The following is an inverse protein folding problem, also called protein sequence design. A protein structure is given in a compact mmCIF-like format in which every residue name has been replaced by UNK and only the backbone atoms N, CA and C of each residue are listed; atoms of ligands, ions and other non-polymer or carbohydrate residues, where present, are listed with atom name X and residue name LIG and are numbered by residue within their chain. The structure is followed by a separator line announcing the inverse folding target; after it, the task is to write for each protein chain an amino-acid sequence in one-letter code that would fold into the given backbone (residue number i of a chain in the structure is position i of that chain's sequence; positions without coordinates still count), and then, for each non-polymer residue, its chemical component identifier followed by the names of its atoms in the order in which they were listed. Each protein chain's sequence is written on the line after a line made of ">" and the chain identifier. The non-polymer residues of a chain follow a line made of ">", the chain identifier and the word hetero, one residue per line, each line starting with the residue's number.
data_IF_634476295789
#
_entry.id   IF_634476295789
#
_cell.length_a   1.000
_cell.length_b   1.000
_cell.length_c   1.000
_cell.angle_alpha   90.00
_cell.angle_beta   90.00
_cell.angle_gamma   90.00
#
_symmetry.space_group_name_H-M   'P 1'
#
loop_
_entity.id
_entity.type
_entity.pdbx_description
1 polymer ?
#
# COMPACT_ATOMS: atom_id res chain seq x y z
N UNK A 1 -43.29 -23.98 51.79
CA UNK A 1 -43.08 -24.61 51.06
C UNK A 1 -42.54 -23.17 49.83
N UNK A 2 -41.41 -23.03 49.52
CA UNK A 2 -40.87 -22.15 47.77
C UNK A 2 -41.21 -21.01 47.80
N UNK A 3 -40.10 -19.97 48.14
CA UNK A 3 -40.26 -19.00 47.55
C UNK A 3 -40.00 -18.91 46.46
N UNK A 4 -40.58 -18.07 45.79
CA UNK A 4 -40.12 -17.92 43.72
C UNK A 4 -39.69 -16.86 43.69
N UNK A 5 -38.22 -16.43 43.49
CA UNK A 5 -37.53 -15.03 43.05
C UNK A 5 -37.49 -15.22 41.62
N UNK A 6 -37.88 -14.11 40.90
CA UNK A 6 -38.38 -13.87 39.54
C UNK A 6 -36.97 -13.13 39.75
N UNK A 7 -35.91 -13.42 39.15
CA UNK A 7 -34.95 -12.55 38.80
C UNK A 7 -35.10 -12.11 37.35
N UNK A 8 -35.09 -11.06 37.24
CA UNK A 8 -34.74 -10.06 35.97
C UNK A 8 -33.32 -10.45 34.91
N UNK A 9 -33.68 -11.11 34.00
CA UNK A 9 -32.58 -10.63 33.31
C UNK A 9 -32.78 -9.62 32.50
N UNK A 10 -32.14 -8.49 32.84
CA UNK A 10 -32.00 -7.53 31.31
C UNK A 10 -30.53 -7.70 30.66
N UNK A 11 -30.94 -8.36 29.60
CA UNK A 11 -30.49 -8.73 28.43
C UNK A 11 -29.56 -7.31 27.99
N UNK A 12 -28.26 -6.76 28.53
CA UNK A 12 -27.71 -5.72 27.74
C UNK A 12 -27.85 -6.24 26.23
N UNK A 13 -28.05 -5.57 25.11
CA UNK A 13 -28.21 -6.08 24.18
C UNK A 13 -26.88 -4.71 23.81
N UNK A 14 -25.92 -5.37 24.03
CA UNK A 14 -24.72 -4.52 23.29
C UNK A 14 -24.78 -4.53 21.86
N UNK A 15 -25.34 -3.28 21.09
CA UNK A 15 -25.17 -3.00 19.90
C UNK A 15 -23.77 -3.20 19.65
N UNK A 16 -23.24 -4.08 19.10
CA UNK A 16 -21.60 -3.72 18.50
C UNK A 16 -21.97 -2.98 16.95
N UNK A 17 -21.96 -1.47 17.05
CA UNK A 17 -21.46 -0.70 16.09
C UNK A 17 -20.21 -1.81 15.45
N UNK A 18 -20.16 -2.59 14.65
CA UNK A 18 -18.87 -2.73 13.69
C UNK A 18 -18.98 -1.20 12.66
N UNK A 19 -18.25 -0.26 13.16
CA UNK A 19 -18.05 0.66 12.15
C UNK A 19 -17.40 0.22 11.30
N UNK A 20 -17.50 -0.46 10.14
CA UNK A 20 -17.38 -0.69 9.15
C UNK A 20 -16.96 0.38 8.36
N UNK A 21 -16.27 1.03 8.14
CA UNK A 21 -15.73 2.01 7.05
C UNK A 21 -16.10 1.43 5.82
N UNK A 22 -17.48 2.30 5.63
CA UNK A 22 -18.04 1.91 4.51
C UNK A 22 -17.88 2.72 3.19
N UNK A 23 -16.81 1.86 1.79
CA UNK A 23 -16.42 2.51 1.21
C UNK A 23 -17.26 2.56 0.05
N UNK A 24 -17.36 4.02 -0.50
CA UNK A 24 -18.47 4.12 -1.40
C UNK A 24 -17.68 4.07 -3.21
N UNK A 25 -17.38 2.94 -3.37
CA UNK A 25 -16.53 2.86 -4.59
C UNK A 25 -16.75 3.06 -5.95
N UNK A 26 -18.16 3.34 -5.88
CA UNK A 26 -18.54 4.10 -7.19
C UNK A 26 -18.47 5.59 -7.02
N UNK A 27 -17.81 6.38 -6.64
CA UNK A 27 -17.58 7.58 -6.19
C UNK A 27 -16.26 7.11 -6.11
N UNK A 28 -15.15 7.43 -7.29
CA UNK A 28 -13.56 7.99 -7.21
C UNK A 28 -13.36 9.16 -6.58
N UNK A 29 -12.72 9.43 -5.73
CA UNK A 29 -12.00 10.99 -4.85
C UNK A 29 -10.44 11.16 -5.35
N UNK A 30 -9.88 10.25 -5.77
CA UNK A 30 -8.77 9.81 -6.34
C UNK A 30 -7.95 8.94 -6.46
N UNK A 31 -6.79 8.62 -6.41
CA UNK A 31 -6.05 7.60 -7.57
C UNK A 31 -4.95 7.28 -6.58
N UNK A 32 -4.53 6.04 -6.11
CA UNK A 32 -3.22 5.74 -5.10
C UNK A 32 -2.33 4.70 -6.11
N UNK A 33 -1.72 4.26 -5.24
CA UNK A 33 -0.17 3.07 -6.00
C UNK A 33 -0.80 2.12 -4.57
N UNK A 34 -0.48 0.85 -5.10
CA UNK A 34 -0.39 -0.20 -4.93
C UNK A 34 0.75 -1.07 -5.18
N UNK A 35 0.95 -2.16 -3.84
CA UNK A 35 1.87 -3.21 -4.26
C UNK A 35 1.39 -4.55 -3.77
N UNK A 36 1.91 -5.56 -4.93
CA UNK A 36 0.98 -6.66 -5.10
C UNK A 36 2.41 -7.60 -4.79
N UNK A 37 2.34 -8.41 -3.56
CA UNK A 37 3.02 -9.61 -3.23
C UNK A 37 2.08 -11.12 -4.00
N UNK A 38 2.95 -11.99 -4.29
CA UNK A 38 2.34 -13.20 -4.86
C UNK A 38 3.02 -14.15 -4.09
N UNK A 39 2.12 -14.87 -2.54
CA UNK A 39 2.88 -16.04 -2.45
C UNK A 39 1.95 -17.13 -3.23
N UNK A 40 2.91 -18.25 -3.40
CA UNK A 40 2.35 -19.19 -4.10
C UNK A 40 1.75 -20.30 -3.13
N UNK A 41 0.90 -21.11 -3.31
CA UNK A 41 -0.01 -22.12 -1.96
C UNK A 41 0.53 -22.97 -2.82
N UNK A 42 0.41 -24.35 -2.06
CA UNK A 42 0.18 -25.29 -2.49
C UNK A 42 -0.74 -26.16 -3.46
N UNK A 43 -0.24 -26.65 -4.36
CA UNK A 43 -1.27 -27.42 -5.30
C UNK A 43 -1.96 -28.49 -4.84
N UNK A 44 -3.23 -28.33 -5.52
CA UNK A 44 -3.73 -29.71 -5.18
C UNK A 44 -4.65 -30.07 -6.27
N UNK A 45 -4.25 -31.43 -6.84
CA UNK A 45 -4.60 -31.97 -8.16
C UNK A 45 -4.89 -31.50 -9.13
N UNK A 46 -3.94 -30.34 -9.33
CA UNK A 46 -3.62 -29.74 -10.90
C UNK A 46 -4.52 -28.16 -10.70
N UNK A 47 -4.96 -28.21 -9.38
CA UNK A 47 -5.14 -26.38 -9.11
C UNK A 47 -4.24 -25.61 -8.20
N UNK A 48 -3.44 -24.64 -8.83
CA UNK A 48 -2.50 -23.89 -8.26
C UNK A 48 -3.50 -22.72 -7.59
N UNK A 49 -2.85 -22.81 -6.19
CA UNK A 49 -3.39 -21.29 -5.61
C UNK A 49 -2.27 -20.38 -5.53
N UNK A 50 -2.67 -19.31 -5.39
CA UNK A 50 -1.62 -18.26 -4.62
C UNK A 50 -2.59 -17.23 -3.86
N UNK A 51 -1.95 -16.26 -2.91
CA UNK A 51 -1.94 -15.42 -1.87
C UNK A 51 -1.72 -14.21 -2.52
N UNK A 52 -2.37 -12.88 -2.84
CA UNK A 52 -2.22 -11.63 -3.46
C UNK A 52 -1.91 -10.76 -1.59
N UNK A 53 -0.90 -10.11 -1.43
CA UNK A 53 -1.30 -9.18 -0.37
C UNK A 53 -1.16 -7.83 -1.43
N UNK A 54 -1.70 -7.15 -0.46
CA UNK A 54 -1.91 -6.21 -1.04
C UNK A 54 -1.52 -4.91 0.00
N UNK A 55 -0.45 -3.91 -0.21
CA UNK A 55 -0.52 -2.48 0.21
C UNK A 55 -0.80 -1.60 -0.62
N UNK A 56 -1.89 -0.32 0.17
CA UNK A 56 -2.36 0.52 -0.63
C UNK A 56 -1.17 1.62 -0.22
N UNK A 57 -1.17 3.36 -1.24
CA UNK A 57 -0.23 3.99 -0.33
C UNK A 57 -1.74 5.36 0.24
N UNK A 58 -3.20 4.68 -0.22
CA UNK A 58 -4.00 5.17 0.55
C UNK A 58 -4.01 4.76 1.80
N UNK A 59 -4.72 5.09 3.06
CA UNK A 59 -4.71 4.98 4.23
C UNK A 59 -5.86 3.95 4.44
N UNK A 60 -6.42 4.63 3.86
CA UNK A 60 -8.14 3.40 3.73
C UNK A 60 -8.93 3.58 2.65
N UNK A 61 -9.82 2.90 2.15
CA UNK A 61 -10.66 2.99 1.17
C UNK A 61 -10.28 2.89 -0.03
N UNK A 62 -9.47 2.36 -0.55
CA UNK A 62 -8.78 2.21 -1.88
C UNK A 62 -9.37 0.79 -2.13
N UNK A 63 -9.77 1.00 -3.48
CA UNK A 63 -10.07 0.02 -4.55
C UNK A 63 -9.24 -0.55 -5.61
N UNK A 64 -8.56 -1.37 -5.10
CA UNK A 64 -7.42 -2.54 -6.51
C UNK A 64 -7.99 -3.00 -7.47
N UNK A 65 -7.99 -2.55 -8.42
CA UNK A 65 -8.58 -3.62 -9.96
C UNK A 65 -7.02 -3.92 -10.64
N UNK A 66 -7.20 -5.71 -10.55
CA UNK A 66 -6.50 -6.34 -11.23
C UNK A 66 -6.59 -7.52 -11.96
N UNK A 67 -5.36 -7.47 -13.04
CA UNK A 67 -5.89 -8.92 -13.78
C UNK A 67 -4.90 -10.09 -13.36
N UNK A 68 -5.90 -11.45 -13.09
CA UNK A 68 -4.55 -12.93 -13.00
C UNK A 68 -5.18 -13.50 -14.21
N UNK A 69 -3.74 -13.63 -15.35
CA UNK A 69 -3.81 -14.35 -16.29
C UNK A 69 -5.40 -14.02 -17.09
N UNK A 70 -5.31 -12.55 -17.35
CA UNK A 70 -6.58 -11.88 -17.93
C UNK A 70 -7.92 -12.24 -17.74
N UNK A 71 -8.14 -12.46 -16.55
CA UNK A 71 -9.04 -12.62 -15.97
C UNK A 71 -9.06 -11.32 -14.93
N UNK A 72 -10.10 -10.81 -14.70
CA UNK A 72 -10.27 -9.88 -13.74
C UNK A 72 -10.62 -9.75 -12.42
N UNK A 73 -10.39 -9.39 -11.60
CA UNK A 73 -10.68 -8.88 -10.23
C UNK A 73 -10.17 -7.63 -9.65
N UNK A 74 -11.26 -7.66 -8.27
CA UNK A 74 -10.81 -6.71 -7.41
C UNK A 74 -10.88 -6.91 -6.07
N UNK A 75 -10.31 -6.07 -4.94
CA UNK A 75 -10.54 -5.93 -3.93
C UNK A 75 -10.39 -4.47 -3.12
N UNK A 76 -11.17 -4.30 -2.56
CA UNK A 76 -11.45 -2.93 -1.24
C UNK A 76 -10.94 -3.23 -0.10
N UNK A 77 -9.79 -2.08 0.16
CA UNK A 77 -9.04 -2.23 1.68
C UNK A 77 -10.23 -1.06 2.27
N UNK A 78 -11.25 -1.78 3.11
CA UNK A 78 -11.88 -1.17 3.21
C UNK A 78 -11.50 -0.67 5.26
N UNK A 79 -10.43 -1.36 5.54
CA UNK A 79 -10.19 -1.55 7.31
C UNK A 79 -9.03 -0.91 6.94
N UNK A 80 -8.12 -0.74 5.98
CA UNK A 80 -6.62 0.04 6.34
C UNK A 80 -6.43 0.01 4.66
N UNK A 81 -5.24 0.31 4.87
CA UNK A 81 -4.29 0.36 3.71
C UNK A 81 -3.51 -1.24 3.23
N UNK A 82 -3.77 -2.36 4.11
CA UNK A 82 -3.65 -3.74 3.65
C UNK A 82 -4.73 -4.41 3.51
N UNK A 83 -4.61 -6.01 2.50
CA UNK A 83 -5.47 -6.69 2.15
C UNK A 83 -4.55 -8.12 2.15
N UNK A 84 -5.78 -8.83 1.47
CA UNK A 84 -5.50 -10.16 1.13
C UNK A 84 -6.45 -10.81 -0.06
N UNK A 85 -5.80 -11.35 -0.85
CA UNK A 85 -7.18 -12.26 -1.44
C UNK A 85 -6.34 -13.24 -2.31
N UNK A 86 -6.65 -14.53 -2.73
CA UNK A 86 -6.90 -15.96 -2.59
C UNK A 86 -6.92 -15.91 -3.95
N UNK A 87 -6.68 -16.32 -5.47
CA UNK A 87 -6.59 -16.43 -6.31
C UNK A 87 -6.21 -18.08 -6.93
N UNK A 88 -7.01 -18.64 -7.32
CA UNK A 88 -6.56 -20.05 -7.99
C UNK A 88 -6.75 -19.79 -9.89
N UNK A 89 -5.96 -21.22 -10.33
CA UNK A 89 -5.43 -21.43 -11.73
C UNK A 89 -5.12 -22.89 -11.54
N UNK A 90 -5.27 -23.04 -13.43
CA UNK A 90 -5.16 -24.48 -13.75
C UNK A 90 -3.16 -24.21 -14.35
N UNK A 91 -2.57 -23.20 -14.00
CA UNK A 91 -0.99 -23.27 -13.81
C UNK A 91 -0.42 -22.46 -12.17
N UNK A 92 0.88 -23.09 -12.36
CA UNK A 92 1.08 -22.03 -10.76
C UNK A 92 0.96 -20.38 -11.65
N UNK A 93 0.74 -19.85 -10.15
CA UNK A 93 -0.07 -18.32 -10.31
C UNK A 93 1.83 -17.89 -9.42
N UNK A 94 2.54 -16.54 -10.63
CA UNK A 94 3.46 -15.92 -10.05
C UNK A 94 3.13 -14.58 -9.82
N UNK A 95 4.30 -13.67 -9.87
CA UNK A 95 4.23 -12.02 -10.11
C UNK A 95 4.00 -11.89 -11.56
N UNK A 96 4.12 -12.80 -12.68
CA UNK A 96 4.34 -11.74 -13.93
C UNK A 96 2.63 -12.51 -14.81
N UNK A 97 2.03 -13.55 -13.92
CA UNK A 97 0.85 -13.40 -14.22
C UNK A 97 -0.40 -12.56 -13.87
N UNK A 98 0.06 -11.07 -13.21
CA UNK A 98 -0.53 -10.13 -12.37
C UNK A 98 -0.22 -8.63 -13.55
N UNK A 99 -1.39 -8.23 -13.92
CA UNK A 99 -1.32 -7.34 -15.11
C UNK A 99 -2.29 -6.47 -14.41
N UNK A 100 -2.14 -5.05 -14.93
CA UNK A 100 -3.29 -4.46 -14.78
C UNK A 100 -3.60 -3.33 -13.81
N UNK A 101 -2.70 -4.04 -13.06
CA UNK A 101 -2.83 -3.44 -11.40
C UNK A 101 -3.07 -1.88 -11.32
N UNK A 102 -4.38 -1.48 -11.09
CA UNK A 102 -4.71 -0.33 -10.76
C UNK A 102 -5.41 0.14 -9.22
N UNK A 103 -4.80 1.44 -8.71
CA UNK A 103 -5.52 1.81 -7.17
C UNK A 103 -6.40 3.07 -7.50
N UNK A 104 -7.59 3.30 -6.74
CA UNK A 104 -8.44 4.22 -6.82
C UNK A 104 -8.72 4.26 -5.32
N UNK A 105 -8.88 5.55 -5.07
CA UNK A 105 -9.04 6.22 -3.49
C UNK A 105 -11.13 6.12 -3.96
N UNK A 106 -11.90 5.54 -3.02
CA UNK A 106 -12.96 5.54 -3.03
C UNK A 106 -13.94 6.66 -1.75
N UNK A 107 -14.87 7.09 -2.10
CA UNK A 107 -15.33 7.95 -1.12
C UNK A 107 -15.83 7.15 0.39
N UNK A 108 -15.44 7.95 1.39
CA UNK A 108 -16.01 7.03 2.65
C UNK A 108 -17.59 7.52 2.84
N UNK A 109 -18.13 6.10 2.60
CA UNK A 109 -19.91 6.71 2.97
C UNK A 109 -19.73 7.06 4.57
N UNK A 110 -20.07 7.89 4.63
CA UNK A 110 -20.61 8.21 6.33
C UNK A 110 -19.57 8.85 7.19
N UNK A 111 -18.21 9.35 6.75
CA UNK A 111 -17.64 10.21 7.27
C UNK A 111 -17.69 11.28 6.35
N UNK A 112 -17.11 12.65 7.28
CA UNK A 112 -17.18 14.13 6.37
C UNK A 112 -15.99 13.66 5.38
N UNK A 113 -16.14 14.49 4.16
CA UNK A 113 -15.05 14.81 3.46
C UNK A 113 -14.18 15.26 4.58
N UNK A 114 -13.05 15.28 3.77
CA UNK A 114 -11.59 15.72 4.30
C UNK A 114 -11.92 17.34 3.89
N UNK A 115 -12.68 18.03 4.28
CA UNK A 115 -13.21 19.71 5.12
C UNK A 115 -11.75 19.96 6.36
N UNK A 116 -10.79 21.13 5.42
CA UNK A 116 -10.15 21.43 6.62
C UNK A 116 -10.81 21.89 7.94
N UNK A 117 -10.63 21.28 9.06
CA UNK A 117 -11.72 21.78 9.96
C UNK A 117 -10.53 22.67 10.80
N UNK A 118 -10.81 24.09 11.15
CA UNK A 118 -9.21 24.89 11.80
C UNK A 118 -9.93 24.76 12.96
N UNK A 119 -8.58 24.36 13.69
CA UNK A 119 -8.52 24.63 15.26
C UNK A 119 -9.04 23.68 16.34
N UNK A 120 -8.17 22.62 16.69
CA UNK A 120 -7.82 22.23 18.07
C UNK A 120 -6.73 22.42 18.44
N UNK A 121 -6.77 22.78 19.67
CA UNK A 121 -5.12 23.44 20.48
C UNK A 121 -4.91 22.18 21.23
N UNK A 122 -3.63 22.23 21.08
CA UNK A 122 -2.76 21.21 21.85
C UNK A 122 -2.38 20.13 21.31
N UNK A 123 -2.10 19.71 20.36
CA UNK A 123 -0.64 18.72 20.14
C UNK A 123 0.00 19.50 19.27
N UNK A 124 1.64 19.78 20.26
CA UNK A 124 2.86 20.10 19.60
C UNK A 124 3.00 19.44 18.42
N UNK A 125 2.24 19.82 17.25
CA UNK A 125 2.85 19.64 15.84
C UNK A 125 4.18 20.18 15.60
N UNK A 126 5.03 19.06 16.22
CA UNK A 126 6.79 19.39 15.58
C UNK A 126 6.14 19.24 14.20
N UNK A 127 6.42 20.40 12.95
CA UNK A 127 6.29 20.79 11.97
C UNK A 127 6.88 19.55 11.15
N UNK A 128 6.35 18.46 11.08
CA UNK A 128 6.90 17.31 10.02
C UNK A 128 7.39 17.88 8.66
N UNK A 129 8.63 17.70 8.54
CA UNK A 129 9.46 18.75 7.81
C UNK A 129 8.67 17.80 6.31
N UNK A 130 7.94 18.64 5.27
CA UNK A 130 7.11 17.59 4.26
C UNK A 130 8.32 17.01 3.75
N UNK A 131 7.77 15.86 3.33
CA UNK A 131 8.68 14.58 2.29
C UNK A 131 8.60 14.95 0.93
N UNK A 132 7.59 15.91 0.53
CA UNK A 132 7.23 16.49 -1.03
C UNK A 132 8.82 17.21 -1.06
N UNK A 133 9.11 16.75 -2.55
CA UNK A 133 10.45 17.75 -3.29
C UNK A 133 11.10 16.63 -3.71
N UNK A 134 12.03 17.39 -4.66
CA UNK A 134 12.90 16.33 -5.25
C UNK A 134 13.61 15.34 -4.19
N UNK A 135 13.89 14.01 -4.31
CA UNK A 135 14.99 13.42 -3.78
C UNK A 135 16.16 12.66 -4.79
N UNK A 136 16.93 12.82 -4.13
CA UNK A 136 18.58 11.71 -4.93
C UNK A 136 18.79 10.46 -4.33
N UNK A 137 18.25 9.36 -4.99
CA UNK A 137 18.23 8.06 -4.58
C UNK A 137 19.75 7.26 -5.40
N UNK A 138 20.38 6.97 -4.17
CA UNK A 138 22.03 6.35 -4.61
C UNK A 138 21.36 4.82 -4.69
N UNK A 139 22.33 4.20 -5.23
CA UNK A 139 21.69 3.19 -5.29
C UNK A 139 23.06 2.29 -5.70
N UNK A 140 23.46 1.33 -4.99
CA UNK A 140 24.60 0.46 -4.44
C UNK A 140 24.62 -1.03 -4.92
N UNK A 141 24.86 -1.62 -5.93
CA UNK A 141 25.00 -2.93 -6.25
C UNK A 141 26.25 -3.54 -6.71
N UNK A 142 26.66 -4.43 -6.65
CA UNK A 142 27.94 -5.55 -7.01
C UNK A 142 28.32 -4.64 -8.47
N UNK A 143 27.17 -4.76 -9.78
CA UNK A 143 27.51 -4.18 -11.24
C UNK A 143 26.87 -3.08 -10.95
N UNK A 144 26.22 -2.32 -10.04
CA UNK A 144 26.04 -0.51 -10.48
C UNK A 144 26.25 0.43 -9.31
N UNK A 145 26.66 1.74 -9.29
CA UNK A 145 26.72 2.68 -8.48
C UNK A 145 25.74 3.92 -8.98
N UNK A 146 24.82 3.82 -9.11
CA UNK A 146 23.94 5.52 -9.57
C UNK A 146 23.16 5.95 -8.58
N UNK A 147 23.79 7.69 -8.78
CA UNK A 147 22.26 8.47 -8.25
C UNK A 147 21.39 8.97 -9.06
N UNK A 148 20.40 9.17 -8.66
CA UNK A 148 18.74 9.15 -9.72
C UNK A 148 18.12 10.02 -9.03
N UNK A 149 17.38 11.27 -9.78
CA UNK A 149 16.79 11.97 -8.74
C UNK A 149 15.27 11.50 -9.33
N UNK A 150 14.62 11.58 -7.96
CA UNK A 150 12.97 11.40 -8.62
C UNK A 150 12.30 12.38 -7.36
N UNK A 151 10.73 12.22 -8.29
CA UNK A 151 9.79 13.96 -7.42
C UNK A 151 9.02 12.42 -6.23
N UNK A 152 9.41 13.28 -5.31
CA UNK A 152 8.07 13.12 -4.32
C UNK A 152 7.11 14.42 -3.99
N UNK A 153 5.54 13.63 -3.98
CA UNK A 153 4.79 14.34 -3.98
C UNK A 153 3.71 14.18 -3.20
N UNK A 154 3.13 15.33 -1.96
CA UNK A 154 2.49 15.19 -0.78
C UNK A 154 0.96 14.02 -1.32
N UNK A 155 0.67 13.37 -1.52
CA UNK A 155 -0.80 12.27 -1.39
C UNK A 155 -1.79 12.42 -0.48
N UNK A 156 -1.68 13.51 0.41
CA UNK A 156 -2.50 13.15 1.60
C UNK A 156 -2.45 12.39 3.15
N UNK A 157 -3.09 13.26 4.14
CA UNK A 157 -2.77 12.32 5.23
C UNK A 157 -1.60 12.21 5.85
N UNK A 158 -0.51 12.78 5.46
CA UNK A 158 0.56 12.24 6.24
C UNK A 158 1.78 11.25 5.00
N UNK A 159 1.16 10.74 4.13
CA UNK A 159 1.69 10.17 3.19
C UNK A 159 2.14 10.60 1.68
N UNK A 160 3.04 9.97 1.03
CA UNK A 160 3.93 10.81 -0.34
C UNK A 160 4.00 9.59 -1.09
N UNK A 161 3.67 9.96 -2.52
CA UNK A 161 3.61 9.33 -3.61
C UNK A 161 5.39 9.83 -4.23
N UNK A 162 6.25 8.51 -4.24
CA UNK A 162 7.38 8.55 -5.36
C UNK A 162 6.75 8.45 -7.08
N UNK A 163 7.65 9.79 -8.25
CA UNK A 163 7.36 9.31 -9.18
C UNK A 163 8.47 10.06 -9.76
N UNK A 164 8.47 9.95 -10.85
CA UNK A 164 9.51 9.85 -12.24
C UNK A 164 10.30 8.31 -12.45
N UNK A 165 11.38 8.63 -12.41
CA UNK A 165 12.44 7.29 -12.64
C UNK A 165 13.55 7.31 -11.79
N UNK A 166 13.43 5.65 -11.67
CA UNK A 166 14.98 5.48 -11.10
C UNK A 166 16.04 4.92 -11.50
N UNK A 167 16.85 5.27 -12.01
CA UNK A 167 17.77 4.53 -12.98
C UNK A 167 17.00 4.15 -14.46
N UNK A 168 17.20 2.73 -14.93
CA UNK A 168 16.35 2.66 -16.15
C UNK A 168 15.04 2.41 -16.04
N UNK A 169 14.13 2.39 -14.83
CA UNK A 169 13.17 1.93 -14.01
C UNK A 169 12.17 3.34 -13.59
N UNK A 170 11.10 2.99 -14.76
CA UNK A 170 9.88 4.56 -14.48
C UNK A 170 9.34 4.08 -13.22
N UNK A 171 9.06 4.70 -11.90
CA UNK A 171 8.25 4.43 -11.07
C UNK A 171 6.86 4.01 -11.00
N UNK A 172 6.38 2.56 -11.09
CA UNK A 172 4.91 2.27 -10.83
C UNK A 172 4.25 2.29 -9.95
N UNK A 173 4.55 2.38 -8.90
CA UNK A 173 4.36 3.13 -7.78
C UNK A 173 5.28 3.41 -6.57
N UNK A 174 4.66 3.44 -5.19
CA UNK A 174 5.02 3.79 -4.03
C UNK A 174 4.84 4.27 -3.17
N UNK A 175 5.25 4.01 -1.76
CA UNK A 175 4.72 5.31 -0.42
C UNK A 175 5.78 5.24 0.31
N UNK A 176 6.04 6.64 0.83
CA UNK A 176 7.01 7.05 1.87
C UNK A 176 6.00 7.99 3.21
N UNK A 177 6.37 7.68 4.27
CA UNK A 177 5.60 7.88 5.30
C UNK A 177 5.76 7.15 6.23
N UNK A 178 5.49 7.96 7.43
CA UNK A 178 5.26 6.87 8.90
C UNK A 178 6.32 6.07 9.14
N UNK A 179 7.82 6.49 8.72
CA UNK A 179 8.87 6.01 9.10
C UNK A 179 9.16 5.12 7.36
N UNK A 180 8.16 4.72 7.18
CA UNK A 180 8.49 3.33 5.73
C UNK A 180 8.66 4.23 4.21
N UNK A 181 9.84 3.64 3.85
CA UNK A 181 9.90 4.05 2.62
C UNK A 181 9.72 2.85 1.25
N UNK A 182 8.81 3.08 0.52
CA UNK A 182 8.33 2.04 -0.54
C UNK A 182 8.32 2.40 -2.07
N UNK A 183 9.39 2.06 -2.85
CA UNK A 183 9.02 2.48 -4.14
C UNK A 183 9.27 0.73 -4.84
N UNK A 184 8.55 0.90 -6.13
CA UNK A 184 7.89 -0.12 -7.19
C UNK A 184 8.75 0.64 -8.73
N UNK A 185 9.74 -0.07 -9.21
CA UNK A 185 9.87 0.78 -10.23
C UNK A 185 10.02 -0.56 -11.62
N UNK A 186 9.87 -0.48 -13.16
CA UNK A 186 9.31 -1.28 -14.02
C UNK A 186 10.61 -0.82 -15.02
N UNK A 187 11.65 -1.60 -15.80
CA UNK A 187 12.04 -1.50 -16.69
C UNK A 187 12.13 -2.54 -17.81
N UNK A 188 11.12 -2.78 -18.76
CA UNK A 188 10.50 -3.69 -19.82
C UNK A 188 9.90 -4.81 -18.56
N UNK A 189 10.69 -5.81 -18.47
CA UNK A 189 10.35 -7.16 -17.14
C UNK A 189 10.87 -7.35 -16.04
N UNK A 190 12.40 -5.99 -15.83
CA UNK A 190 12.92 -5.86 -14.67
C UNK A 190 11.74 -4.99 -13.63
N UNK A 191 11.54 -5.84 -12.70
CA UNK A 191 10.72 -4.97 -11.35
C UNK A 191 11.95 -4.58 -10.44
N UNK A 192 12.55 -3.47 -9.90
CA UNK A 192 13.00 -3.44 -9.07
C UNK A 192 11.77 -2.79 -7.92
N UNK A 193 12.18 -3.35 -6.87
CA UNK A 193 11.62 -3.47 -5.14
C UNK A 193 12.35 -2.64 -4.08
N UNK A 194 12.25 -1.26 -3.99
CA UNK A 194 12.89 -0.66 -3.05
C UNK A 194 12.06 -0.61 -1.91
N UNK A 195 12.78 -1.03 -0.53
CA UNK A 195 12.01 -1.00 0.77
C UNK A 195 12.98 -0.43 1.65
N UNK A 196 12.75 0.17 2.63
CA UNK A 196 13.50 0.81 3.55
C UNK A 196 12.65 1.33 4.29
N UNK A 197 13.27 2.49 5.19
CA UNK A 197 12.91 3.21 6.14
C UNK A 197 13.43 4.90 6.45
N UNK A 198 12.50 5.75 6.57
CA UNK A 198 13.37 7.51 6.86
C UNK A 198 13.89 7.46 7.89
N UNK A 199 15.21 7.57 7.82
CA UNK A 199 16.12 7.76 9.18
C UNK A 199 16.40 8.87 9.60
N UNK A 200 15.61 10.24 8.60
CA UNK A 200 15.20 11.16 9.57
C UNK A 200 14.44 11.74 8.08
N UNK A 201 13.73 13.17 8.64
CA UNK A 201 13.03 13.96 7.96
C UNK A 201 13.19 14.29 6.49
N UNK A 202 14.63 13.95 6.09
CA UNK A 202 15.12 14.13 5.10
C UNK A 202 15.85 13.09 4.23
N UNK A 203 15.85 11.88 5.10
CA UNK A 203 16.88 10.97 4.01
C UNK A 203 16.65 9.56 4.64
N UNK A 204 16.34 8.74 3.92
CA UNK A 204 15.84 7.25 3.76
C UNK A 204 17.00 6.19 3.66
N UNK A 205 16.96 4.87 3.94
CA UNK A 205 17.70 3.81 3.31
C UNK A 205 17.13 2.82 3.45
N UNK A 206 17.58 1.78 2.76
CA UNK A 206 17.34 0.38 2.64
C UNK A 206 17.57 -0.72 1.65
N UNK A 207 17.19 -1.98 1.24
CA UNK A 207 17.29 -2.52 0.45
C UNK A 207 16.57 -2.80 -0.80
N UNK A 208 17.57 -3.23 -1.96
CA UNK A 208 16.54 -3.09 -3.18
C UNK A 208 16.76 -4.74 -4.53
N UNK A 209 15.34 -4.96 -4.40
CA UNK A 209 15.53 -6.85 -5.23
C UNK A 209 15.10 -6.42 -6.61
N UNK A 210 15.58 -7.12 -7.14
CA UNK A 210 15.54 -7.06 -8.63
C UNK A 210 14.23 -8.34 -8.72
N UNK A 211 13.82 -8.59 -9.94
CA UNK A 211 13.19 -10.05 -10.42
C UNK A 211 14.38 -10.53 -11.50
N UNK A 212 15.17 -9.86 -11.85
CA UNK A 212 15.76 -10.53 -13.10
C UNK A 212 17.45 -10.95 -12.88
N UNK A 213 17.68 -10.32 -11.12
CA UNK A 213 18.69 -10.74 -10.33
C UNK A 213 18.11 -11.14 -9.22
N UNK A 214 18.77 -12.34 -8.36
CA UNK A 214 18.35 -12.54 -6.97
C UNK A 214 19.61 -12.02 -5.94
N UNK A 215 20.55 -11.11 -6.72
CA UNK A 215 21.31 -9.84 -5.63
C UNK A 215 20.18 -9.07 -5.07
N UNK A 216 20.51 -8.42 -3.56
CA UNK A 216 20.41 -7.73 -2.45
C UNK A 216 20.98 -6.36 -2.97
N UNK A 217 20.44 -5.47 -3.35
CA UNK A 217 21.49 -4.06 -3.46
C UNK A 217 21.35 -3.25 -2.28
N UNK A 218 21.73 -2.35 -1.74
CA UNK A 218 21.67 -1.26 -0.71
C UNK A 218 21.52 -0.16 -1.63
N UNK A 219 20.36 0.30 -0.75
CA UNK A 219 20.06 2.54 -1.47
C UNK A 219 19.90 3.20 -0.19
N UNK A 220 20.67 4.27 -0.66
CA UNK A 220 20.13 5.18 0.59
C UNK A 220 19.49 6.60 -0.29
N UNK A 221 18.65 7.12 0.00
CA UNK A 221 17.92 8.34 -0.22
C UNK A 221 18.08 9.94 0.23
N UNK A 222 18.13 10.72 -0.38
CA UNK A 222 18.12 12.31 0.19
C UNK A 222 17.19 13.19 -0.46
N UNK A 223 16.57 14.36 0.45
CA UNK A 223 16.12 15.07 0.05
C UNK A 223 16.87 16.26 -0.71
N UNK A 224 16.83 16.68 -2.00
CA UNK A 224 17.63 17.90 -2.37
C UNK A 224 16.61 19.13 -2.32
#
# INVERSE_FOLDING_TARGET
>A
MKKLLVVLFAWLSATANAQGNNCDCQQIVGTCSVSVSVIPTESKKGSYGADLKFTSSAPICSKVDYYVDGTPYFTILSQGNHGEDRVFGQKPITRANLSDVSCRVCKRAGGASPEKQPGDAGQTQVPEASLAGRWLMTVSCSWTLSDEPFEVVDSGGGQYAPRGSIGNGDIQGGSIGRGEFHVVTKHWSNIGDYVGRLTSDTTAAGEMRQNATAEVCRWTARKS
#
